data_IF_378650220243
#
_entry.id   IF_378650220243
#
_cell.length_a   1.000
_cell.length_b   1.000
_cell.length_c   1.000
_cell.angle_alpha   90.00
_cell.angle_beta   90.00
_cell.angle_gamma   90.00
#
_symmetry.space_group_name_H-M   'P 1'
#
loop_
_entity.id
_entity.type
_entity.pdbx_description
1 polymer ?
#
# COMPACT_ATOMS: atom_id res chain seq x y z
N UNK A 1 -7.50 -11.20 22.93
CA UNK A 1 -7.11 -9.46 22.55
C UNK A 1 -6.78 -9.57 21.37
N UNK A 2 -7.93 -8.86 20.48
CA UNK A 2 -7.58 -9.27 18.78
C UNK A 2 -7.45 -10.14 17.80
N UNK A 3 -8.12 -11.33 17.75
CA UNK A 3 -7.67 -12.56 16.93
C UNK A 3 -9.41 -12.53 16.31
N UNK A 4 -9.61 -11.33 15.10
CA UNK A 4 -10.75 -11.44 14.25
C UNK A 4 -9.91 -11.66 13.07
N UNK A 5 -9.78 -12.90 12.74
CA UNK A 5 -9.34 -13.71 11.45
C UNK A 5 -10.37 -13.67 10.43
N UNK A 6 -10.72 -12.62 9.79
CA UNK A 6 -11.20 -12.18 8.83
C UNK A 6 -9.83 -12.23 7.42
N UNK A 7 -10.94 -13.61 6.95
CA UNK A 7 -10.64 -13.84 5.84
C UNK A 7 -9.19 -13.56 5.30
N UNK A 8 -8.42 -14.29 4.78
CA UNK A 8 -7.30 -14.68 3.85
C UNK A 8 -7.34 -13.78 3.08
N UNK A 9 -5.97 -12.97 3.82
CA UNK A 9 -5.44 -11.99 2.59
C UNK A 9 -3.92 -12.53 3.35
N UNK A 10 -3.47 -12.99 1.71
CA UNK A 10 -2.15 -13.70 2.18
C UNK A 10 -1.31 -12.96 2.71
N UNK A 11 -0.71 -13.22 3.83
CA UNK A 11 0.71 -12.66 4.57
C UNK A 11 0.88 -11.43 4.67
N UNK A 12 -0.26 -10.00 4.26
CA UNK A 12 0.22 -8.90 4.31
C UNK A 12 -0.38 -8.07 5.62
N UNK A 13 0.89 -7.62 6.10
CA UNK A 13 0.47 -7.45 7.85
C UNK A 13 -0.09 -5.89 7.02
N UNK A 14 -0.82 -5.31 8.03
CA UNK A 14 -1.87 -4.05 8.03
C UNK A 14 -1.25 -3.04 7.89
N UNK A 15 0.39 -2.79 8.09
CA UNK A 15 1.12 -1.81 7.70
C UNK A 15 1.13 -1.93 6.14
N UNK A 16 1.56 -3.30 5.71
CA UNK A 16 1.90 -3.33 3.93
C UNK A 16 0.53 -3.18 3.40
N UNK A 17 -0.75 -3.43 3.90
CA UNK A 17 -2.13 -2.86 3.23
C UNK A 17 -1.98 -1.18 3.07
N UNK A 18 -1.68 -0.73 4.55
CA UNK A 18 -1.46 0.93 4.06
C UNK A 18 -1.08 1.26 3.14
N UNK A 19 0.56 0.51 3.24
CA UNK A 19 1.33 0.95 1.85
C UNK A 19 0.86 0.96 0.35
N UNK A 20 0.40 -0.26 0.32
CA UNK A 20 -0.42 -0.39 -1.00
C UNK A 20 -1.59 0.44 -1.34
N UNK A 21 -2.53 1.03 0.16
CA UNK A 21 -3.55 1.60 -0.24
C UNK A 21 -2.92 3.36 -0.71
N UNK A 22 -1.85 3.29 -0.38
CA UNK A 22 -1.62 4.63 -0.32
C UNK A 22 -0.75 4.99 -1.84
N UNK A 23 0.34 3.51 -2.04
CA UNK A 23 0.58 3.59 -3.57
C UNK A 23 -0.73 3.63 -4.65
N UNK A 24 -1.96 3.26 -4.15
CA UNK A 24 -2.73 3.09 -5.50
C UNK A 24 -3.63 4.60 -5.21
N UNK A 25 -3.63 4.94 -3.97
CA UNK A 25 -3.92 6.65 -4.65
C UNK A 25 -3.16 7.61 -5.39
N UNK A 26 -1.83 7.27 -5.43
CA UNK A 26 -0.61 7.83 -6.67
C UNK A 26 0.78 8.48 -5.91
N UNK A 27 0.42 7.98 -4.03
CA UNK A 27 1.39 8.84 -2.83
C UNK A 27 2.70 8.49 -3.73
N UNK A 28 3.81 9.63 -3.50
CA UNK A 28 5.26 9.21 -3.73
C UNK A 28 5.33 8.72 -1.93
N UNK A 29 6.70 8.07 -2.12
CA UNK A 29 7.11 7.42 -1.10
C UNK A 29 7.77 8.14 0.61
N UNK A 30 7.58 9.31 -0.27
CA UNK A 30 7.45 10.75 0.83
C UNK A 30 6.45 10.68 1.76
N UNK A 31 5.66 11.10 0.72
CA UNK A 31 4.11 11.08 1.57
C UNK A 31 3.63 9.79 2.17
N UNK A 32 3.83 8.84 1.39
CA UNK A 32 3.56 7.61 1.96
C UNK A 32 4.22 7.73 3.41
N UNK A 33 5.27 7.89 3.87
CA UNK A 33 6.52 7.56 5.04
C UNK A 33 5.90 8.68 6.00
N UNK A 34 5.41 10.38 5.36
CA UNK A 34 4.66 11.19 6.17
C UNK A 34 3.37 10.26 6.51
N UNK A 35 2.54 10.02 5.88
CA UNK A 35 1.11 9.49 6.27
C UNK A 35 1.45 8.42 7.45
N UNK A 36 2.15 7.46 7.12
CA UNK A 36 2.32 6.29 8.16
C UNK A 36 3.48 6.83 9.20
N UNK A 37 3.59 8.18 9.63
CA UNK A 37 4.91 8.04 10.40
C UNK A 37 6.34 7.27 10.34
N UNK A 38 6.42 6.66 8.95
CA UNK A 38 8.03 6.28 9.13
C UNK A 38 8.43 7.21 7.27
N UNK A 39 10.18 6.54 8.05
CA UNK A 39 11.02 7.32 6.62
C UNK A 39 10.65 7.00 5.07
N UNK A 40 11.33 7.56 4.49
CA UNK A 40 10.62 6.85 2.98
C UNK A 40 11.52 6.33 2.19
N UNK A 41 12.64 6.33 3.45
CA UNK A 41 14.09 4.96 3.55
C UNK A 41 13.33 3.36 3.68
N UNK A 42 12.54 3.66 4.87
CA UNK A 42 11.43 2.42 5.33
C UNK A 42 10.76 1.97 4.74
N UNK A 43 9.67 2.88 3.99
CA UNK A 43 8.80 2.68 2.72
C UNK A 43 9.35 2.37 1.39
N UNK A 44 10.27 2.28 0.97
CA UNK A 44 11.48 1.62 0.04
C UNK A 44 11.62 0.45 0.48
N UNK A 45 11.66 -0.41 1.96
CA UNK A 45 11.70 -1.31 1.96
C UNK A 45 10.64 -1.78 2.23
N UNK A 46 9.74 -1.95 2.16
CA UNK A 46 8.05 -2.18 2.65
C UNK A 46 7.37 -2.25 0.78
N UNK A 47 8.13 -1.65 0.20
CA UNK A 47 7.63 -1.61 -1.70
C UNK A 47 8.81 -2.87 -1.87
N UNK A 48 9.68 -3.06 -1.47
CA UNK A 48 10.47 -4.10 -1.97
C UNK A 48 10.08 -5.32 -1.49
N UNK A 49 9.80 -5.78 -0.76
CA UNK A 49 9.09 -7.02 0.25
C UNK A 49 7.80 -6.66 0.01
N UNK A 50 6.68 -5.91 -0.59
CA UNK A 50 5.79 -6.22 -0.85
C UNK A 50 5.66 -6.51 -2.61
N UNK A 51 6.92 -6.08 -3.64
CA UNK A 51 7.30 -6.32 -5.06
C UNK A 51 7.44 -7.83 -5.05
N UNK A 52 8.51 -8.85 -4.45
CA UNK A 52 8.83 -9.79 -4.08
C UNK A 52 7.34 -10.64 -3.74
N UNK A 53 6.88 -10.08 -2.86
CA UNK A 53 5.32 -11.13 -2.31
C UNK A 53 4.85 -11.09 -3.20
N UNK A 54 4.15 -10.21 -4.24
CA UNK A 54 3.30 -10.00 -5.24
C UNK A 54 3.98 -10.77 -6.64
N UNK A 55 4.95 -10.12 -6.41
CA UNK A 55 5.67 -10.63 -8.06
C UNK A 55 5.80 -9.67 -8.96
N UNK A 56 5.39 -8.59 -8.48
CA UNK A 56 5.69 -7.29 -9.38
C UNK A 56 6.38 -6.55 -9.79
N UNK A 57 6.79 -6.06 -10.82
CA UNK A 57 7.90 -5.41 -11.25
C UNK A 57 7.67 -3.64 -10.90
N UNK A 58 6.72 -4.01 -11.30
CA UNK A 58 6.32 -2.18 -11.14
C UNK A 58 5.19 -1.49 -9.74
N UNK A 59 5.52 -0.05 -9.08
CA UNK A 59 5.05 -0.04 -8.46
C UNK A 59 3.81 0.46 -8.19
N UNK A 60 3.18 0.93 -9.87
CA UNK A 60 2.02 0.64 -9.88
C UNK A 60 0.96 -0.44 -9.93
N UNK A 61 1.67 -1.60 -10.43
CA UNK A 61 1.05 -2.74 -10.46
C UNK A 61 0.62 -3.27 -8.95
N UNK A 62 1.78 -3.03 -7.87
CA UNK A 62 1.14 -3.67 -6.56
C UNK A 62 0.32 -3.51 -5.87
N UNK A 63 -0.90 -1.82 -6.33
CA UNK A 63 -2.48 -2.20 -5.76
C UNK A 63 -3.30 -3.01 -6.57
N UNK A 64 -2.72 -3.00 -8.40
CA UNK A 64 -3.63 -3.99 -9.02
C UNK A 64 -3.49 -5.49 -8.40
N UNK A 65 -2.22 -5.77 -8.20
CA UNK A 65 -1.63 -7.55 -8.13
C UNK A 65 -2.68 -7.51 -6.28
N UNK A 66 -2.25 -6.93 -5.47
CA UNK A 66 -3.44 -6.84 -4.08
C UNK A 66 -4.78 -7.00 -4.57
N UNK A 67 -5.17 -6.14 -5.52
CA UNK A 67 -6.95 -6.14 -5.82
C UNK A 67 -6.83 -7.93 -6.18
N UNK A 68 -6.09 -8.24 -7.27
CA UNK A 68 -6.03 -9.64 -7.45
C UNK A 68 -5.98 -10.72 -7.02
N UNK A 69 -4.99 -10.56 -5.91
CA UNK A 69 -4.73 -11.38 -5.05
C UNK A 69 -5.65 -11.43 -3.60
N UNK A 70 -6.11 -10.68 -3.66
CA UNK A 70 -7.17 -10.60 -1.94
C UNK A 70 -8.78 -10.09 -2.32
N UNK A 71 -8.58 -9.70 -3.32
CA UNK A 71 -10.59 -9.31 -3.92
C UNK A 71 -10.47 -7.93 -3.16
N UNK A 72 -10.07 -7.58 -2.30
CA UNK A 72 -10.45 -6.72 -1.65
C UNK A 72 -9.60 -4.82 -3.03
N UNK A 73 -10.52 -3.69 -2.62
CA UNK A 73 -10.31 -2.37 -3.52
C UNK A 73 -9.10 -1.89 -2.19
N UNK A 74 -8.30 -1.51 -2.66
CA UNK A 74 -7.51 -0.51 -2.02
C UNK A 74 -8.22 0.91 -1.58
N UNK A 75 -8.70 1.10 -2.85
CA UNK A 75 -9.39 2.59 -2.92
C UNK A 75 -10.45 3.05 -2.04
N UNK A 76 -11.12 1.74 -1.58
CA UNK A 76 -12.16 1.78 -0.84
C UNK A 76 -12.36 2.82 0.54
N UNK A 77 -11.31 2.96 1.05
CA UNK A 77 -11.08 3.43 2.23
C UNK A 77 -10.20 4.97 2.47
N UNK A 78 -10.01 5.06 1.03
CA UNK A 78 -8.93 6.17 1.36
C UNK A 78 -9.72 7.72 -0.25
N UNK A 79 -10.43 7.76 -0.07
CA UNK A 79 -11.57 8.92 -0.97
C UNK A 79 -11.50 10.10 -0.41
N UNK A 80 -10.76 10.74 0.29
CA UNK A 80 -10.72 11.77 0.80
C UNK A 80 -10.15 13.00 0.03
N UNK A 81 -11.09 13.70 -0.44
CA UNK A 81 -10.55 14.31 -1.66
C UNK A 81 -9.62 15.51 -1.24
N UNK A 82 -8.15 15.66 -0.57
CA UNK A 82 -7.51 16.46 -0.93
C UNK A 82 -6.26 16.07 -0.59
N UNK A 83 -5.18 16.28 -1.96
CA UNK A 83 -3.57 16.29 -2.05
C UNK A 83 -3.54 16.16 -3.63
N UNK A 84 -3.56 17.32 -4.13
CA UNK A 84 -3.41 17.62 -5.53
C UNK A 84 -1.72 18.64 -5.08
N UNK A 85 -0.75 18.29 -5.70
CA UNK A 85 0.66 19.32 -5.69
C UNK A 85 1.76 18.11 -6.27
N UNK A 86 2.08 18.12 -8.08
CA UNK A 86 3.52 19.13 -8.08
C UNK A 86 4.90 18.23 -7.92
N UNK A 87 5.31 17.28 -8.67
CA UNK A 87 6.87 17.47 -8.71
C UNK A 87 7.34 16.15 -8.74
N UNK A 88 7.81 15.25 -10.13
CA UNK A 88 8.88 15.84 -10.47
C UNK A 88 8.96 14.83 -11.95
#
# INVERSE_FOLDING_TARGET
MYEALTKTAPAITDRQRQVVELIAAGLSNDEIGEQLGISPRTVKAHCDVLRQKLGVSRRRQIPVAYRLLTGLDPLSKSLGPTLQGRGD
#
